data_IF_824012652364
#
_entry.id   IF_824012652364
#
_cell.length_a   1.000
_cell.length_b   1.000
_cell.length_c   1.000
_cell.angle_alpha   90.00
_cell.angle_beta   90.00
_cell.angle_gamma   90.00
#
_symmetry.space_group_name_H-M   'P 1'
#
loop_
_entity.id
_entity.type
_entity.pdbx_description
1 polymer ?
#
# COMPACT_ATOMS: atom_id res chain seq x y z
N UNK A 1 -39.11 -46.35 -27.71
CA UNK A 1 -38.44 -46.29 -28.66
C UNK A 1 -38.04 -44.41 -28.36
N UNK A 2 -36.61 -44.63 -28.64
CA UNK A 2 -35.71 -43.56 -29.39
C UNK A 2 -36.75 -41.60 -30.28
N UNK A 3 -35.85 -41.06 -29.29
CA UNK A 3 -35.65 -39.57 -29.64
C UNK A 3 -36.30 -38.53 -29.98
N UNK A 4 -36.17 -36.95 -29.38
CA UNK A 4 -34.83 -36.19 -29.65
C UNK A 4 -35.37 -34.97 -29.49
N UNK A 5 -34.81 -33.68 -28.61
CA UNK A 5 -34.89 -32.65 -28.63
C UNK A 5 -35.57 -31.59 -28.38
N UNK A 6 -36.52 -31.11 -28.22
CA UNK A 6 -37.00 -29.98 -28.22
C UNK A 6 -36.09 -29.09 -26.80
N UNK A 7 -34.87 -28.63 -26.67
CA UNK A 7 -34.10 -27.83 -26.00
C UNK A 7 -34.68 -26.50 -27.38
N UNK A 8 -34.97 -25.09 -26.90
CA UNK A 8 -34.52 -23.85 -27.57
C UNK A 8 -33.43 -23.52 -27.35
N UNK A 9 -32.36 -23.58 -27.94
CA UNK A 9 -31.18 -22.76 -27.89
C UNK A 9 -31.47 -21.86 -29.09
N UNK A 10 -30.70 -20.62 -28.73
CA UNK A 10 -30.46 -18.98 -29.47
C UNK A 10 -30.50 -17.98 -28.03
N UNK A 11 -29.27 -17.61 -27.72
CA UNK A 11 -28.32 -16.87 -29.04
C UNK A 11 -26.79 -16.26 -27.85
N UNK A 12 -25.65 -16.95 -28.13
CA UNK A 12 -24.49 -16.09 -27.60
C UNK A 12 -24.44 -14.65 -27.89
N UNK A 13 -23.07 -14.57 -27.38
CA UNK A 13 -23.00 -12.76 -28.08
C UNK A 13 -23.01 -11.57 -26.74
N UNK A 14 -22.64 -11.43 -25.90
CA UNK A 14 -21.84 -9.97 -25.55
C UNK A 14 -21.27 -10.20 -24.39
N UNK A 15 -19.80 -10.50 -24.36
CA UNK A 15 -18.48 -10.65 -23.30
C UNK A 15 -18.40 -8.89 -23.42
N UNK A 16 -19.21 -7.97 -22.55
CA UNK A 16 -18.61 -6.80 -22.46
C UNK A 16 -17.81 -6.80 -21.84
N UNK A 17 -16.16 -6.96 -22.04
CA UNK A 17 -15.34 -6.51 -21.63
C UNK A 17 -15.52 -5.59 -20.53
N UNK A 18 -15.62 -5.36 -18.97
CA UNK A 18 -15.80 -5.00 -18.18
C UNK A 18 -14.16 -4.39 -18.44
N UNK A 19 -13.70 -3.17 -18.66
CA UNK A 19 -12.25 -3.28 -18.56
C UNK A 19 -12.03 -2.56 -16.91
N UNK A 20 -10.65 -2.88 -16.41
CA UNK A 20 -10.89 -2.74 -15.06
C UNK A 20 -10.59 -1.44 -14.79
N UNK A 21 -11.86 -0.86 -13.95
CA UNK A 21 -11.67 0.55 -13.66
C UNK A 21 -10.56 0.83 -13.04
N UNK A 22 -9.39 1.04 -13.29
CA UNK A 22 -8.09 1.84 -12.68
C UNK A 22 -8.34 3.41 -12.54
N UNK A 23 -8.85 3.38 -11.44
CA UNK A 23 -8.70 4.65 -11.33
C UNK A 23 -9.46 5.06 -9.78
N UNK A 24 -8.92 5.28 -8.84
CA UNK A 24 -9.62 5.57 -7.52
C UNK A 24 -9.77 5.10 -6.34
N UNK A 25 -9.03 3.64 -5.74
CA UNK A 25 -8.53 3.85 -4.57
C UNK A 25 -7.88 4.71 -3.96
N UNK A 26 -8.44 6.17 -4.00
CA UNK A 26 -7.68 7.44 -2.97
C UNK A 26 -7.26 6.97 -2.10
N UNK A 27 -6.14 6.30 -1.78
CA UNK A 27 -5.29 6.64 -1.13
C UNK A 27 -5.64 6.40 0.28
N UNK A 28 -5.61 5.99 1.61
CA UNK A 28 -7.24 6.32 1.92
C UNK A 28 -5.88 7.08 3.21
N UNK A 29 -6.04 8.34 3.43
CA UNK A 29 -6.09 9.57 3.85
C UNK A 29 -4.87 9.56 5.07
N UNK A 30 -3.59 9.33 4.06
CA UNK A 30 -2.22 9.79 4.46
C UNK A 30 -2.24 11.46 4.49
N UNK A 31 -3.17 12.01 4.01
CA UNK A 31 -3.44 13.45 3.86
C UNK A 31 -4.09 14.19 5.18
N UNK A 32 -4.44 12.81 6.01
CA UNK A 32 -5.48 13.60 7.45
C UNK A 32 -4.03 13.39 8.56
N UNK A 33 -3.27 12.39 8.41
CA UNK A 33 -2.19 12.00 9.64
C UNK A 33 -1.28 13.15 9.94
N UNK A 34 -1.08 13.91 9.04
CA UNK A 34 0.11 15.37 9.47
C UNK A 34 -0.25 15.99 8.19
N UNK A 35 -0.47 17.43 8.65
CA UNK A 35 -0.62 18.36 8.22
C UNK A 35 1.14 19.08 8.34
N UNK A 36 2.36 18.55 7.86
CA UNK A 36 3.50 18.97 8.09
C UNK A 36 3.66 19.47 6.79
N UNK A 37 3.89 21.12 6.66
CA UNK A 37 4.16 21.33 5.77
C UNK A 37 5.76 21.87 5.30
N UNK A 38 6.68 21.03 4.70
CA UNK A 38 7.95 21.55 4.41
C UNK A 38 8.49 22.97 4.05
N UNK A 39 7.49 24.03 3.63
CA UNK A 39 7.81 25.28 3.14
C UNK A 39 7.98 25.84 4.36
N UNK A 40 7.29 26.12 5.87
CA UNK A 40 7.61 26.68 6.80
C UNK A 40 9.29 26.09 7.40
N UNK A 41 9.85 24.94 6.39
CA UNK A 41 11.40 25.39 6.87
C UNK A 41 12.03 25.86 6.08
N UNK A 42 11.45 25.85 5.08
CA UNK A 42 12.69 27.14 3.86
C UNK A 42 12.11 28.64 4.43
N UNK A 43 11.65 29.00 5.13
CA UNK A 43 11.07 30.19 5.84
C UNK A 43 12.72 30.67 7.40
N UNK A 44 12.64 28.93 7.53
CA UNK A 44 13.77 29.19 8.50
C UNK A 44 15.07 29.20 7.64
N UNK A 45 15.24 29.04 6.88
CA UNK A 45 16.42 29.23 5.98
C UNK A 45 17.18 27.95 5.85
N UNK A 46 16.00 26.12 5.84
CA UNK A 46 16.35 25.33 5.31
C UNK A 46 16.60 25.37 3.74
N UNK A 47 17.63 24.50 3.21
CA UNK A 47 17.15 23.80 2.07
C UNK A 47 16.25 23.33 1.20
N UNK A 48 15.82 23.39 -0.06
CA UNK A 48 14.60 22.46 -0.55
C UNK A 48 14.86 21.11 -0.41
N UNK A 49 15.78 20.48 -0.25
CA UNK A 49 16.28 18.99 -0.17
C UNK A 49 16.58 18.56 1.06
N UNK A 50 16.73 19.41 2.14
CA UNK A 50 16.72 19.43 3.31
C UNK A 50 15.37 19.35 3.92
N UNK A 51 14.35 20.35 3.79
CA UNK A 51 13.52 20.64 4.42
C UNK A 51 12.47 19.69 3.71
N UNK A 52 12.55 19.11 2.56
CA UNK A 52 11.72 17.42 2.47
C UNK A 52 12.29 16.39 2.59
N UNK A 53 13.42 16.70 2.72
CA UNK A 53 14.29 15.04 3.65
C UNK A 53 13.71 15.31 5.15
N UNK A 54 13.95 16.28 5.48
CA UNK A 54 13.14 16.26 7.25
C UNK A 54 11.55 16.21 7.29
N UNK A 55 10.91 16.53 6.10
CA UNK A 55 9.63 16.71 6.23
C UNK A 55 8.96 14.85 6.26
N UNK A 56 9.95 13.90 4.60
CA UNK A 56 9.41 12.62 4.62
C UNK A 56 10.25 11.64 6.26
N UNK A 57 11.26 11.94 6.79
CA UNK A 57 11.46 11.37 8.10
C UNK A 57 10.64 11.80 9.03
N UNK A 58 10.02 12.73 9.53
CA UNK A 58 9.02 12.83 9.99
C UNK A 58 7.42 12.08 9.99
N UNK A 59 7.20 12.45 9.06
CA UNK A 59 6.18 11.29 7.81
C UNK A 59 6.43 9.88 8.07
N UNK A 60 7.40 9.40 8.31
CA UNK A 60 8.01 7.63 8.21
C UNK A 60 7.85 7.69 10.03
N UNK A 61 8.80 8.50 10.72
CA UNK A 61 8.24 8.37 12.34
C UNK A 61 6.82 8.65 12.55
N UNK A 62 6.12 9.27 12.45
CA UNK A 62 4.85 8.97 12.90
C UNK A 62 3.98 8.02 12.58
N UNK A 63 4.41 7.48 10.61
CA UNK A 63 3.42 6.36 10.94
C UNK A 63 3.98 4.64 11.02
N UNK A 64 5.29 4.48 11.11
CA UNK A 64 6.24 3.30 12.31
C UNK A 64 5.07 3.18 12.96
N UNK A 65 5.15 3.74 14.23
CA UNK A 65 4.19 2.92 15.40
C UNK A 65 3.39 2.54 14.89
N UNK A 66 2.37 2.86 13.86
CA UNK A 66 0.85 2.62 13.89
C UNK A 66 1.00 1.69 12.86
N UNK A 67 1.51 1.21 12.33
CA UNK A 67 1.77 0.33 11.21
C UNK A 67 2.30 -0.52 11.90
N UNK A 68 3.28 -0.60 12.53
CA UNK A 68 3.87 -1.38 13.99
C UNK A 68 2.74 -2.18 14.50
N UNK A 69 2.23 -1.24 15.21
CA UNK A 69 1.03 -1.94 16.20
C UNK A 69 0.17 -2.88 15.44
N UNK A 70 -0.36 -2.35 14.48
CA UNK A 70 -1.47 -3.32 13.51
C UNK A 70 -1.09 -4.33 13.17
N UNK A 71 0.67 -4.64 12.94
CA UNK A 71 1.21 -6.26 12.58
C UNK A 71 1.55 -6.86 13.69
N UNK A 72 1.53 -6.27 14.87
CA UNK A 72 1.60 -7.38 16.38
C UNK A 72 0.69 -7.50 17.14
N UNK A 73 -0.68 -6.56 16.53
CA UNK A 73 -2.03 -7.07 17.22
C UNK A 73 -2.35 -8.71 15.75
N UNK A 74 -1.95 -8.58 14.89
CA UNK A 74 -2.29 -9.64 13.92
C UNK A 74 -1.62 -10.76 13.84
N UNK A 75 -0.49 -10.56 15.41
CA UNK A 75 1.01 -11.89 15.74
C UNK A 75 1.81 -11.96 14.53
N UNK A 76 2.43 -10.39 13.74
CA UNK A 76 3.67 -10.87 13.26
C UNK A 76 4.47 -10.34 14.44
N UNK A 77 5.88 -11.59 14.71
CA UNK A 77 6.88 -11.07 15.07
C UNK A 77 7.65 -9.55 15.65
N UNK A 78 7.66 -8.95 16.87
CA UNK A 78 8.10 -7.78 16.71
C UNK A 78 9.14 -6.88 15.90
N UNK A 79 9.88 -7.82 15.61
CA UNK A 79 11.17 -7.12 15.16
C UNK A 79 10.89 -7.34 13.53
N UNK A 80 10.41 -8.05 12.96
CA UNK A 80 9.59 -8.12 11.58
C UNK A 80 8.60 -7.43 10.99
N UNK A 81 7.62 -7.18 12.36
CA UNK A 81 6.27 -6.18 12.79
C UNK A 81 7.13 -5.00 12.06
N UNK A 82 8.36 -4.26 12.69
CA UNK A 82 9.06 -3.30 12.66
C UNK A 82 10.01 -2.65 11.30
N UNK A 83 10.67 -3.99 10.88
CA UNK A 83 11.11 -3.79 9.39
C UNK A 83 9.63 -3.91 8.26
N UNK A 84 9.09 -4.28 8.45
CA UNK A 84 7.32 -4.60 7.47
C UNK A 84 6.88 -3.12 7.81
N UNK A 85 6.85 -2.40 9.06
CA UNK A 85 5.90 -1.19 9.15
C UNK A 85 7.07 0.23 8.87
N UNK A 86 8.27 -0.28 8.81
CA UNK A 86 9.53 0.83 8.46
C UNK A 86 9.52 0.88 7.02
N UNK A 87 9.00 -0.36 6.01
CA UNK A 87 9.04 -0.19 4.45
C UNK A 87 7.63 0.41 3.39
N UNK A 88 7.11 0.05 4.25
CA UNK A 88 5.70 0.54 4.10
C UNK A 88 5.61 1.99 4.16
N UNK A 89 6.18 2.29 5.67
CA UNK A 89 6.12 3.76 5.93
C UNK A 89 6.79 4.98 5.17
N UNK A 90 7.90 4.04 4.45
CA UNK A 90 9.03 4.65 3.69
C UNK A 90 7.90 4.86 2.48
N UNK A 91 7.63 3.58 1.69
CA UNK A 91 7.20 3.36 0.68
C UNK A 91 5.59 4.77 0.62
N UNK A 92 4.84 4.80 1.58
CA UNK A 92 4.03 5.38 1.89
C UNK A 92 4.33 7.55 1.86
N UNK A 93 5.58 7.66 2.67
CA UNK A 93 5.84 9.11 2.50
C UNK A 93 6.64 9.26 1.26
N UNK A 94 7.48 8.68 0.90
CA UNK A 94 8.34 8.64 -0.36
C UNK A 94 8.37 7.58 -1.65
N UNK A 95 7.47 7.01 -1.72
CA UNK A 95 7.75 5.66 -2.84
C UNK A 95 8.41 5.07 -2.70
N UNK A 96 9.59 4.73 -2.19
CA UNK A 96 10.82 4.46 -1.83
C UNK A 96 10.22 2.98 -1.76
N UNK A 97 10.85 2.00 -2.75
CA UNK A 97 10.69 0.70 -2.77
C UNK A 97 11.28 0.46 -1.99
N UNK A 98 11.11 -1.26 -1.34
CA UNK A 98 11.84 -1.94 -0.16
C UNK A 98 13.16 -2.62 -0.36
N UNK A 99 14.09 -2.70 0.31
CA UNK A 99 15.06 -3.59 -0.23
C UNK A 99 14.68 -5.18 -0.24
N UNK A 100 15.44 -6.31 -0.79
CA UNK A 100 15.26 -7.59 -0.97
C UNK A 100 14.99 -8.03 -0.29
N UNK A 101 15.51 -7.92 1.18
CA UNK A 101 15.32 -8.63 2.45
C UNK A 101 14.05 -7.94 2.93
N UNK A 102 13.20 -6.94 2.87
CA UNK A 102 11.85 -6.59 3.38
C UNK A 102 11.28 -7.02 2.15
N UNK A 103 11.16 -7.18 1.11
CA UNK A 103 9.90 -7.68 -0.03
C UNK A 103 10.31 -9.11 0.28
N UNK A 104 10.88 -10.23 0.98
CA UNK A 104 10.56 -11.60 1.23
C UNK A 104 10.14 -11.36 2.44
N UNK A 105 10.14 -10.43 3.53
CA UNK A 105 9.88 -10.69 5.08
C UNK A 105 7.96 -10.33 4.13
N UNK A 106 7.50 -9.28 3.22
CA UNK A 106 6.54 -8.62 3.41
C UNK A 106 5.57 -9.80 1.74
N UNK A 107 6.44 -10.67 1.42
CA UNK A 107 5.26 -11.66 0.85
C UNK A 107 5.46 -12.61 2.03
N UNK A 108 6.42 -13.03 2.94
CA UNK A 108 5.93 -14.04 3.75
C UNK A 108 4.33 -13.38 4.62
N UNK A 109 4.49 -12.22 4.61
CA UNK A 109 3.47 -11.66 5.83
C UNK A 109 1.91 -11.33 4.96
N UNK A 110 2.33 -11.48 3.30
CA UNK A 110 1.00 -10.92 2.60
C UNK A 110 -0.14 -10.89 3.11
N UNK A 111 -0.81 -11.64 3.69
CA UNK A 111 -2.26 -11.82 4.28
C UNK A 111 -2.06 -10.96 5.33
N UNK A 112 -1.10 -11.15 6.01
CA UNK A 112 -1.70 -10.14 7.35
C UNK A 112 -0.91 -8.97 6.57
N UNK A 113 -0.10 -8.54 6.05
CA UNK A 113 -0.19 -6.91 5.87
C UNK A 113 -1.83 -6.21 5.00
N UNK A 114 -2.15 -7.55 3.94
CA UNK A 114 -3.55 -7.04 3.43
C UNK A 114 -4.56 -6.96 4.66
N UNK A 115 -4.67 -7.77 5.61
CA UNK A 115 -5.58 -7.97 6.45
C UNK A 115 -5.58 -6.37 7.69
N UNK A 116 -4.20 -5.67 7.44
CA UNK A 116 -3.57 -4.48 8.51
C UNK A 116 -4.20 -3.41 7.77
N UNK A 117 -4.65 -3.46 6.56
CA UNK A 117 -4.74 -2.41 5.20
C UNK A 117 -3.53 -1.72 4.91
N UNK A 118 -2.15 -2.27 4.76
CA UNK A 118 -0.68 -1.80 4.85
C UNK A 118 -0.30 -2.20 3.21
N UNK A 119 -1.45 -2.64 2.72
CA UNK A 119 -0.82 -3.42 1.03
C UNK A 119 -0.91 -2.26 0.06
N UNK A 120 0.13 -2.29 -0.66
CA UNK A 120 0.55 -1.24 -1.78
C UNK A 120 0.90 -2.44 -3.07
N UNK A 121 0.15 -2.59 -4.10
CA UNK A 121 0.40 -3.35 -4.84
C UNK A 121 1.98 -2.82 -5.54
N UNK A 122 2.41 -1.79 -6.07
CA UNK A 122 3.86 -1.61 -5.93
C UNK A 122 4.71 -1.37 -4.73
N UNK A 123 4.74 -2.11 -3.79
CA UNK A 123 5.29 -2.73 -3.15
C UNK A 123 6.84 -4.14 -3.25
N UNK A 124 6.29 -4.69 -4.52
CA UNK A 124 6.62 -6.06 -5.15
C UNK A 124 6.51 -5.69 -6.03
N UNK A 125 6.35 -4.81 -7.06
CA UNK A 125 6.62 -4.47 -8.20
C UNK A 125 8.15 -3.80 -8.21
N UNK A 126 9.01 -4.09 -9.54
CA UNK A 126 9.70 -3.35 -9.97
C UNK A 126 10.16 -3.30 -11.46
#
# INVERSE_FOLDING_TARGET
MINVLDRPYVEEELVETVEPIDEGVESIEVKKLLPFDWRKLMILGVSLDDAKRIAINLIVRELVPVYWRKLIELGVPINEAHDIAEAVARYDAAKKCPNHEQKELIKRYCPTICRAELWRSKLLLE
#
